data_IF_919164038066
#
_entry.id   IF_919164038066
#
_cell.length_a   1.000
_cell.length_b   1.000
_cell.length_c   1.000
_cell.angle_alpha   90.00
_cell.angle_beta   90.00
_cell.angle_gamma   90.00
#
_symmetry.space_group_name_H-M   'P 1'
#
loop_
_entity.id
_entity.type
_entity.pdbx_description
1 polymer ?
#
# COMPACT_ATOMS: atom_id res chain seq x y z
N UNK A 1 -10.28 -3.86 0.10
CA UNK A 1 -10.43 -3.37 -1.61
C UNK A 1 -9.59 -4.61 -1.84
N UNK A 2 -10.05 -6.23 -2.45
CA UNK A 2 -8.87 -6.79 -3.19
C UNK A 2 -9.09 -7.28 -4.54
N UNK A 3 -8.40 -6.09 -4.85
CA UNK A 3 -8.70 -5.67 -6.50
C UNK A 3 -8.58 -7.45 -7.20
N UNK A 4 -9.28 -7.77 -7.52
CA UNK A 4 -9.18 -8.94 -8.34
C UNK A 4 -8.92 -8.67 -9.75
N UNK A 5 -7.61 -8.51 -10.15
CA UNK A 5 -7.36 -8.06 -11.54
C UNK A 5 -7.71 -9.14 -12.22
N UNK A 6 -8.50 -9.29 -13.05
CA UNK A 6 -8.88 -10.28 -13.60
C UNK A 6 -7.88 -9.99 -14.93
N UNK A 7 -6.87 -10.96 -15.21
CA UNK A 7 -5.64 -10.88 -16.27
C UNK A 7 -6.31 -11.26 -17.68
N UNK A 8 -7.77 -10.72 -17.51
CA UNK A 8 -8.43 -11.36 -19.18
C UNK A 8 -7.66 -9.89 -20.37
N UNK A 9 -7.49 -8.98 -19.84
CA UNK A 9 -7.35 -7.81 -20.53
C UNK A 9 -5.90 -7.54 -21.74
N UNK A 10 -5.25 -8.39 -21.50
CA UNK A 10 -3.78 -7.96 -21.63
C UNK A 10 -2.83 -8.78 -22.21
N UNK A 11 -2.92 -9.98 -23.16
CA UNK A 11 -2.00 -10.56 -23.91
C UNK A 11 -0.49 -10.10 -24.34
N UNK A 12 -0.36 -9.17 -24.54
CA UNK A 12 0.91 -8.09 -24.98
C UNK A 12 1.57 -8.06 -23.33
N UNK A 13 0.83 -7.52 -22.74
CA UNK A 13 1.81 -7.52 -21.47
C UNK A 13 2.24 -8.66 -20.79
N UNK A 14 1.84 -10.02 -21.13
CA UNK A 14 2.12 -10.99 -20.31
C UNK A 14 3.03 -11.42 -21.06
N UNK A 15 3.31 -11.56 -22.18
CA UNK A 15 4.40 -11.60 -23.16
C UNK A 15 6.31 -10.74 -22.41
N UNK A 16 5.72 -9.68 -22.29
CA UNK A 16 6.66 -8.95 -21.98
C UNK A 16 6.90 -8.73 -20.04
N UNK A 17 6.43 -9.18 -19.62
CA UNK A 17 6.53 -9.75 -18.01
C UNK A 17 7.62 -10.93 -18.30
N UNK A 18 6.58 -12.11 -18.91
CA UNK A 18 7.97 -13.12 -19.02
C UNK A 18 9.07 -12.71 -19.53
N UNK A 19 9.48 -12.04 -20.83
CA UNK A 19 10.72 -12.04 -20.94
C UNK A 19 11.38 -11.15 -19.98
N UNK A 20 10.87 -10.32 -18.68
CA UNK A 20 11.21 -9.65 -18.01
C UNK A 20 11.78 -10.59 -16.92
N UNK A 21 11.41 -11.59 -16.39
CA UNK A 21 11.20 -13.01 -15.68
C UNK A 21 12.83 -13.29 -16.43
N UNK A 22 12.69 -13.66 -17.38
CA UNK A 22 13.44 -15.05 -18.28
C UNK A 22 14.96 -14.19 -18.30
N UNK A 23 14.91 -12.66 -18.58
CA UNK A 23 16.06 -12.10 -18.67
C UNK A 23 16.90 -12.27 -17.03
N UNK A 24 16.29 -12.26 -16.04
CA UNK A 24 16.76 -12.31 -14.88
C UNK A 24 16.61 -13.29 -13.95
N UNK A 25 16.08 -14.44 -14.12
CA UNK A 25 16.34 -15.76 -13.88
C UNK A 25 16.54 -16.92 -14.69
N UNK A 26 16.57 -17.94 -14.53
CA UNK A 26 16.99 -19.28 -14.96
C UNK A 26 15.74 -20.06 -15.31
N UNK A 27 15.19 -19.62 -15.44
CA UNK A 27 13.56 -19.95 -15.57
C UNK A 27 13.54 -20.58 -17.03
N UNK A 28 12.69 -21.19 -17.34
CA UNK A 28 12.15 -21.83 -19.14
C UNK A 28 11.00 -20.74 -19.04
N UNK A 29 10.43 -20.87 -20.19
CA UNK A 29 9.14 -19.62 -20.50
C UNK A 29 8.09 -20.44 -20.05
N UNK A 30 8.19 -21.72 -19.83
CA UNK A 30 6.92 -22.66 -19.33
C UNK A 30 6.73 -22.48 -17.72
N UNK A 31 7.72 -22.45 -17.20
CA UNK A 31 7.85 -21.92 -16.21
C UNK A 31 7.66 -21.26 -15.52
N UNK A 32 8.04 -19.89 -16.01
CA UNK A 32 7.57 -18.52 -15.88
C UNK A 32 6.27 -18.11 -16.12
N UNK A 33 5.70 -18.84 -17.23
CA UNK A 33 3.95 -18.61 -17.62
C UNK A 33 3.51 -18.74 -16.00
N UNK A 34 3.51 -20.07 -15.40
CA UNK A 34 3.23 -20.69 -14.50
C UNK A 34 3.36 -20.23 -13.35
N UNK A 35 4.70 -19.56 -12.94
CA UNK A 35 5.11 -18.80 -11.42
C UNK A 35 3.92 -17.33 -11.67
N UNK A 36 4.09 -16.44 -12.72
CA UNK A 36 3.61 -15.39 -12.98
C UNK A 36 1.91 -15.89 -13.18
N UNK A 37 1.19 -17.00 -13.16
CA UNK A 37 -0.12 -16.95 -13.17
C UNK A 37 -0.35 -17.12 -11.55
N UNK A 38 0.52 -18.25 -10.96
CA UNK A 38 0.43 -18.30 -9.38
C UNK A 38 0.48 -17.28 -8.33
N UNK A 39 1.14 -16.01 -9.16
CA UNK A 39 1.27 -14.89 -8.60
C UNK A 39 0.35 -13.57 -8.85
N UNK A 40 -0.73 -14.00 -9.38
CA UNK A 40 -1.47 -13.03 -10.12
C UNK A 40 -1.05 -11.90 -10.83
N UNK A 41 -0.27 -12.28 -11.96
CA UNK A 41 0.38 -11.75 -13.07
C UNK A 41 1.27 -10.51 -12.36
N UNK A 42 1.85 -10.82 -11.48
CA UNK A 42 3.36 -10.05 -10.66
C UNK A 42 4.51 -10.61 -10.88
N UNK A 43 5.27 -9.67 -11.99
CA UNK A 43 6.55 -10.47 -12.69
C UNK A 43 7.19 -10.05 -11.31
N UNK A 44 7.20 -9.24 -10.58
CA UNK A 44 8.13 -8.39 -9.69
C UNK A 44 8.36 -9.37 -8.13
N UNK A 45 6.75 -9.60 -7.81
CA UNK A 45 6.55 -10.70 -6.83
C UNK A 45 7.46 -12.16 -7.38
N UNK A 46 7.29 -12.57 -8.47
CA UNK A 46 8.08 -13.77 -9.06
C UNK A 46 9.72 -13.82 -9.33
N UNK A 47 9.86 -12.54 -9.59
CA UNK A 47 11.51 -12.44 -8.99
C UNK A 47 11.79 -12.24 -8.20
N UNK A 48 11.46 -11.47 -7.02
CA UNK A 48 12.06 -11.42 -5.25
C UNK A 48 11.99 -12.81 -4.56
N UNK A 49 10.68 -13.40 -5.36
CA UNK A 49 10.63 -14.77 -5.18
C UNK A 49 11.61 -15.42 -4.89
N UNK A 50 12.39 -16.28 -6.02
CA UNK A 50 13.13 -16.45 -7.00
C UNK A 50 14.67 -16.01 -6.34
N UNK A 51 14.53 -14.96 -5.68
CA UNK A 51 15.63 -14.45 -5.34
C UNK A 51 15.70 -14.86 -3.81
N UNK A 52 14.55 -15.06 -3.62
CA UNK A 52 14.59 -14.98 -1.66
C UNK A 52 14.27 -14.17 -0.97
N UNK A 53 14.39 -12.84 -1.46
CA UNK A 53 13.96 -11.50 -0.91
C UNK A 53 12.63 -11.81 -0.36
N UNK A 54 12.25 -12.06 1.20
CA UNK A 54 10.92 -11.47 1.92
C UNK A 54 10.74 -10.64 1.48
N UNK A 55 9.19 -10.75 1.15
CA UNK A 55 8.27 -9.57 0.75
C UNK A 55 8.52 -8.74 2.14
N UNK A 56 8.53 -7.40 2.45
CA UNK A 56 8.64 -6.65 3.95
C UNK A 56 7.12 -6.36 3.45
N UNK A 57 6.50 -6.99 4.70
CA UNK A 57 5.26 -6.70 5.08
C UNK A 57 4.93 -5.08 4.42
N UNK A 58 4.26 -4.62 3.69
CA UNK A 58 3.54 -3.28 3.94
C UNK A 58 3.48 -2.95 5.35
N UNK A 59 3.48 -1.12 5.84
CA UNK A 59 3.49 -1.27 7.11
C UNK A 59 1.86 -1.02 6.79
N UNK A 60 1.12 -1.81 7.19
CA UNK A 60 -0.04 -2.62 7.41
C UNK A 60 -0.51 -0.97 8.57
N UNK A 61 -1.31 -0.20 8.02
CA UNK A 61 -1.54 1.34 8.11
C UNK A 61 -2.43 0.81 9.49
N UNK A 62 -1.56 1.03 10.77
CA UNK A 62 -2.04 0.77 12.00
C UNK A 62 -2.97 1.06 12.45
N UNK A 63 -4.57 0.39 12.47
CA UNK A 63 -5.79 1.10 12.12
C UNK A 63 -5.60 1.81 13.59
N UNK A 64 -5.00 1.57 14.79
CA UNK A 64 -4.77 1.88 16.42
C UNK A 64 -4.09 3.15 15.77
N UNK A 65 -3.18 3.29 15.08
CA UNK A 65 -2.48 5.13 14.80
C UNK A 65 -3.78 5.76 13.90
N UNK A 66 -4.31 5.62 13.01
CA UNK A 66 -5.97 6.25 12.75
C UNK A 66 -6.51 6.94 13.97
N UNK A 67 -7.25 5.61 14.57
CA UNK A 67 -7.58 6.31 15.81
C UNK A 67 -7.23 7.35 16.93
N UNK A 68 -5.79 6.70 16.84
CA UNK A 68 -5.19 7.85 17.96
C UNK A 68 -4.76 9.23 17.49
N UNK A 69 -5.04 9.10 15.86
CA UNK A 69 -4.73 10.59 15.58
C UNK A 69 -6.03 11.30 15.47
N UNK A 70 -6.68 10.53 15.17
CA UNK A 70 -8.56 11.33 15.09
C UNK A 70 -8.85 11.67 17.01
N UNK A 71 -8.28 10.88 17.44
CA UNK A 71 -7.98 11.28 18.52
C UNK A 71 -7.39 12.75 19.53
N UNK A 72 -6.46 12.74 18.47
CA UNK A 72 -5.64 14.14 19.02
C UNK A 72 -6.38 15.13 18.06
N UNK A 73 -6.64 14.83 16.76
CA UNK A 73 -7.17 16.38 16.34
C UNK A 73 -8.24 16.45 16.98
N UNK A 74 -9.36 15.85 17.58
CA UNK A 74 -10.28 16.28 18.64
C UNK A 74 -10.25 16.77 19.15
N UNK A 75 -9.17 16.90 20.71
CA UNK A 75 -8.39 17.35 21.33
C UNK A 75 -7.82 18.54 20.84
N UNK A 76 -7.38 18.62 20.28
CA UNK A 76 -6.08 19.91 19.25
C UNK A 76 -7.98 21.13 19.27
N UNK A 77 -8.47 21.01 18.47
CA UNK A 77 -9.97 21.40 18.30
C UNK A 77 -10.50 21.93 19.54
N UNK A 78 -10.62 20.90 20.08
CA UNK A 78 -11.56 21.27 21.34
C UNK A 78 -10.82 22.69 22.19
N UNK A 79 -9.43 22.23 22.48
CA UNK A 79 -8.32 23.15 23.21
C UNK A 79 -8.60 24.36 22.51
N UNK A 80 -8.00 24.67 21.40
CA UNK A 80 -8.45 25.62 20.60
C UNK A 80 -9.38 26.86 20.94
N UNK A 81 -11.26 26.12 20.20
CA UNK A 81 -11.91 26.71 20.89
C UNK A 81 -12.23 26.70 22.01
N UNK A 82 -11.88 26.32 23.20
CA UNK A 82 -11.82 27.06 24.56
C UNK A 82 -10.77 28.50 24.75
N UNK A 83 -9.70 28.25 24.38
CA UNK A 83 -8.30 28.98 23.99
C UNK A 83 -9.39 30.83 24.01
N UNK A 84 -9.93 30.41 22.64
CA UNK A 84 -10.80 31.46 21.84
C UNK A 84 -11.67 32.00 22.69
N UNK A 85 -12.62 31.40 23.24
CA UNK A 85 -13.56 31.70 24.12
C UNK A 85 -13.16 32.45 25.49
N UNK A 86 -12.33 31.68 25.92
CA UNK A 86 -11.22 32.68 27.40
C UNK A 86 -10.64 33.94 27.23
N UNK A 87 -9.77 33.79 25.73
CA UNK A 87 -9.39 35.37 25.53
C UNK A 87 -10.56 36.56 24.91
N UNK A 88 -11.74 36.23 24.03
CA UNK A 88 -12.68 37.02 23.69
C UNK A 88 -13.19 37.30 25.24
N UNK A 89 -13.70 36.59 26.11
CA UNK A 89 -14.08 36.88 27.21
C UNK A 89 -13.22 37.67 28.11
N UNK A 90 -12.03 37.52 28.33
CA UNK A 90 -11.08 38.58 28.55
C UNK A 90 -11.12 40.02 27.99
N UNK A 91 -11.13 40.08 26.94
CA UNK A 91 -11.10 41.19 26.20
C UNK A 91 -11.91 41.95 26.58
N UNK A 92 -13.67 41.35 26.47
CA UNK A 92 -14.71 42.04 26.71
C UNK A 92 -15.15 42.32 28.51
N UNK A 93 -14.40 41.78 29.11
CA UNK A 93 -13.93 42.39 30.50
C UNK A 93 -12.62 43.27 30.74
N UNK A 94 -11.97 44.32 30.11
CA UNK A 94 -11.26 45.17 30.03
C UNK A 94 -11.61 46.26 29.25
#
# INVERSE_FOLDING_TARGET
MTDNINCIDVQIDLDEKIQIILRQTDYNEEIAKEKLLENNCDHLLVIKKYFGIAEKKEPTIDRKNLNQEIYKQIRFKLDKTMRDYNQRKELENT
#
